data_IF_566504760439
#
_entry.id   IF_566504760439
#
_cell.length_a   1.000
_cell.length_b   1.000
_cell.length_c   1.000
_cell.angle_alpha   90.00
_cell.angle_beta   90.00
_cell.angle_gamma   90.00
#
_symmetry.space_group_name_H-M   'P 1'
#
loop_
_entity.id
_entity.type
_entity.pdbx_description
1 polymer ?
#
# COMPACT_ATOMS: atom_id res chain seq x y z
N UNK A 1 -9.85 -13.01 9.42
CA UNK A 1 -9.47 -11.53 9.18
C UNK A 1 -10.80 -10.55 10.02
N UNK A 2 -10.52 -10.05 11.46
CA UNK A 2 -10.97 -9.13 11.65
C UNK A 2 -11.19 -7.77 10.74
N UNK A 3 -12.24 -7.82 10.42
CA UNK A 3 -12.59 -6.59 9.65
C UNK A 3 -13.33 -5.33 10.86
N UNK A 4 -13.31 -3.95 10.65
CA UNK A 4 -14.07 -3.17 11.07
C UNK A 4 -15.75 -3.56 10.93
N UNK A 5 -15.83 -3.42 12.57
CA UNK A 5 -17.40 -3.67 12.30
C UNK A 5 -17.94 -2.65 13.59
N UNK A 6 -19.33 -1.88 13.07
CA UNK A 6 -20.06 -1.18 14.37
C UNK A 6 -21.11 -1.08 14.24
N UNK A 7 -21.81 -1.22 15.34
CA UNK A 7 -23.09 -1.61 15.63
C UNK A 7 -23.74 -0.73 15.99
N UNK A 8 -25.17 -0.78 15.30
CA UNK A 8 -26.18 0.34 15.85
C UNK A 8 -27.35 -0.39 16.76
N UNK A 9 -27.75 -0.06 17.74
CA UNK A 9 -28.62 -0.38 18.22
C UNK A 9 -29.48 0.29 19.19
N UNK A 10 -30.67 0.34 19.20
CA UNK A 10 -31.23 1.40 20.03
C UNK A 10 -31.82 0.20 20.98
N UNK A 11 -31.83 0.69 22.72
CA UNK A 11 -32.17 -0.10 23.47
C UNK A 11 -33.66 0.72 24.36
N UNK A 12 -34.59 -0.24 24.28
CA UNK A 12 -36.40 0.50 24.92
C UNK A 12 -36.24 0.42 26.29
N UNK A 13 -34.88 0.59 27.19
CA UNK A 13 -34.97 -0.01 28.23
C UNK A 13 -35.68 -0.76 28.69
N UNK A 14 -35.15 -1.19 30.37
CA UNK A 14 -36.10 -2.09 31.44
C UNK A 14 -37.29 -2.24 31.53
N UNK A 15 -37.99 -0.68 31.13
CA UNK A 15 -39.51 -0.62 31.49
C UNK A 15 -40.68 -0.88 30.09
N UNK A 16 -39.86 -1.28 29.32
CA UNK A 16 -41.02 -1.52 27.84
C UNK A 16 -40.25 -2.94 27.48
N UNK A 17 -38.97 -3.81 28.85
CA UNK A 17 -39.07 -5.48 28.49
C UNK A 17 -40.13 -6.30 28.95
N UNK A 18 -41.84 -6.15 29.68
CA UNK A 18 -42.59 -7.06 29.87
C UNK A 18 -43.28 -7.05 28.27
N UNK A 19 -42.32 -6.69 27.51
CA UNK A 19 -43.36 -6.93 26.03
C UNK A 19 -42.16 -7.41 24.71
N UNK A 20 -41.85 -8.69 25.11
CA UNK A 20 -41.53 -9.34 23.95
C UNK A 20 -42.00 -9.47 22.90
N UNK A 21 -43.57 -9.19 22.55
CA UNK A 21 -44.85 -8.74 21.78
C UNK A 21 -44.13 -7.31 20.90
N UNK A 22 -43.01 -6.18 21.36
CA UNK A 22 -43.00 -5.29 20.23
C UNK A 22 -42.64 -5.47 19.45
N UNK A 23 -43.11 -6.42 18.13
CA UNK A 23 -42.46 -6.18 16.94
C UNK A 23 -42.04 -5.54 16.09
N UNK A 24 -41.49 -5.11 15.08
CA UNK A 24 -41.67 -4.51 13.69
C UNK A 24 -42.89 -4.12 13.42
N UNK A 25 -44.14 -4.44 13.83
CA UNK A 25 -45.53 -4.35 13.67
C UNK A 25 -45.44 -3.25 14.47
N UNK A 26 -45.51 -2.76 16.13
CA UNK A 26 -45.62 -1.98 17.12
C UNK A 26 -44.66 -0.82 17.08
N UNK A 27 -44.00 -0.54 16.13
CA UNK A 27 -43.38 0.70 15.92
C UNK A 27 -42.50 0.54 14.63
N UNK A 28 -43.22 0.37 13.58
CA UNK A 28 -42.11 0.71 12.21
C UNK A 28 -41.69 1.87 12.08
N UNK A 29 -41.41 3.00 12.23
CA UNK A 29 -41.14 4.12 12.40
C UNK A 29 -39.45 4.04 12.84
N UNK A 30 -39.74 2.94 14.30
CA UNK A 30 -38.44 3.32 14.63
C UNK A 30 -37.70 1.94 13.93
N UNK A 31 -38.25 1.06 13.12
CA UNK A 31 -37.24 0.18 12.45
C UNK A 31 -37.08 0.73 11.20
N UNK A 32 -37.62 1.68 10.48
CA UNK A 32 -37.30 2.67 9.73
C UNK A 32 -35.99 3.29 10.06
N UNK A 33 -36.38 3.90 10.79
CA UNK A 33 -35.19 5.10 11.25
C UNK A 33 -33.99 4.39 11.50
N UNK A 34 -34.20 3.21 12.13
CA UNK A 34 -32.65 2.23 12.22
C UNK A 34 -32.19 1.95 11.01
N UNK A 35 -33.33 1.79 10.00
CA UNK A 35 -32.39 1.35 8.67
C UNK A 35 -31.80 2.88 7.90
N UNK A 36 -32.78 4.19 8.22
CA UNK A 36 -32.16 5.16 7.47
C UNK A 36 -30.63 5.62 8.01
N UNK A 37 -30.96 5.56 9.55
CA UNK A 37 -29.78 5.59 9.89
C UNK A 37 -28.45 4.53 9.62
N UNK A 38 -28.58 3.04 9.35
CA UNK A 38 -27.26 2.55 9.21
C UNK A 38 -27.27 2.69 7.79
N UNK A 39 -28.28 2.97 6.79
CA UNK A 39 -27.93 3.32 5.23
C UNK A 39 -27.03 4.93 5.30
N UNK A 40 -27.49 5.62 5.91
CA UNK A 40 -26.82 7.06 6.10
C UNK A 40 -25.42 7.17 6.86
N UNK A 41 -25.29 6.23 7.73
CA UNK A 41 -23.70 5.57 8.17
C UNK A 41 -22.84 5.22 6.97
N UNK A 42 -23.55 4.26 6.62
CA UNK A 42 -22.44 3.47 5.38
C UNK A 42 -22.25 4.48 4.60
N UNK A 43 -23.28 5.08 3.88
CA UNK A 43 -22.70 6.54 3.00
C UNK A 43 -21.65 7.55 3.35
N UNK A 44 -21.53 7.82 4.42
CA UNK A 44 -21.09 8.91 5.29
C UNK A 44 -19.44 8.43 5.62
N UNK A 45 -19.17 7.05 6.12
CA UNK A 45 -18.03 6.58 6.12
C UNK A 45 -17.38 6.01 4.42
N UNK A 46 -18.27 5.67 3.63
CA UNK A 46 -17.62 6.17 2.42
C UNK A 46 -17.35 7.24 1.73
N UNK A 47 -17.82 8.34 2.23
CA UNK A 47 -17.41 9.62 1.68
C UNK A 47 -16.47 9.94 3.22
N UNK A 48 -16.13 9.61 4.33
CA UNK A 48 -14.81 10.00 4.66
C UNK A 48 -13.92 9.06 3.92
N UNK A 49 -14.14 7.79 3.62
CA UNK A 49 -13.14 7.12 2.99
C UNK A 49 -12.08 7.78 2.09
N UNK A 50 -13.34 8.73 0.59
CA UNK A 50 -12.87 9.44 -0.39
C UNK A 50 -12.34 10.20 0.23
N UNK A 51 -12.44 11.10 1.17
CA UNK A 51 -11.96 12.36 1.76
C UNK A 51 -10.52 12.08 2.62
N UNK A 52 -10.19 10.64 2.86
CA UNK A 52 -9.22 10.35 3.60
C UNK A 52 -8.00 10.67 2.65
N UNK A 53 -6.23 10.57 3.31
CA UNK A 53 -5.33 10.87 2.86
C UNK A 53 -4.90 9.52 1.82
N UNK A 54 -5.80 8.68 1.26
CA UNK A 54 -5.49 7.33 0.64
C UNK A 54 -5.16 7.10 -0.40
N UNK A 55 -4.32 6.35 -1.28
CA UNK A 55 -4.39 6.43 -2.67
C UNK A 55 -5.28 6.21 -2.94
N UNK A 56 -5.80 6.75 -4.45
CA UNK A 56 -7.04 6.65 -4.95
C UNK A 56 -7.75 4.50 -5.02
N UNK A 57 -6.43 4.27 -5.67
CA UNK A 57 -6.83 2.59 -5.81
C UNK A 57 -7.35 2.08 -4.67
N UNK A 58 -6.92 2.67 -3.49
CA UNK A 58 -7.22 2.05 -2.19
C UNK A 58 -8.45 2.10 -1.55
N UNK A 59 -8.56 3.93 -2.15
CA UNK A 59 -10.00 4.45 -1.71
C UNK A 59 -11.29 3.67 -1.98
N UNK A 60 -11.36 3.02 -3.20
CA UNK A 60 -12.33 2.44 -4.06
C UNK A 60 -12.50 1.21 -3.99
N UNK A 61 -11.09 0.27 -3.72
CA UNK A 61 -10.97 -0.99 -2.90
C UNK A 61 -12.30 -0.70 -1.70
N UNK A 62 -11.35 -0.20 -0.75
CA UNK A 62 -11.93 -0.17 0.81
C UNK A 62 -13.67 0.69 0.62
N UNK A 63 -13.86 1.47 0.18
CA UNK A 63 -15.47 2.05 -0.11
C UNK A 63 -16.15 1.22 -0.07
N UNK A 64 -16.06 0.31 -1.51
CA UNK A 64 -16.48 -1.21 -1.94
C UNK A 64 -16.86 -2.27 -1.19
N UNK A 65 -16.30 -2.29 -0.36
CA UNK A 65 -16.26 -3.57 1.19
C UNK A 65 -17.42 -2.67 2.47
N UNK A 66 -17.72 -1.35 2.30
CA UNK A 66 -18.60 -1.14 3.29
C UNK A 66 -20.00 -1.71 3.13
N UNK A 67 -20.33 -2.36 3.67
CA UNK A 67 -21.64 -2.93 3.52
C UNK A 67 -22.62 -2.45 5.15
N UNK A 68 -24.03 -2.63 5.16
CA UNK A 68 -25.14 -2.62 6.35
C UNK A 68 -25.89 -3.75 5.74
N UNK A 69 -26.24 -4.42 7.08
CA UNK A 69 -27.23 -4.72 7.27
C UNK A 69 -28.20 -5.19 8.53
N UNK A 70 -29.61 -5.27 8.63
CA UNK A 70 -30.35 -5.58 10.00
C UNK A 70 -29.77 -6.36 10.58
N UNK A 71 -29.47 -6.50 11.87
CA UNK A 71 -29.34 -8.01 12.66
C UNK A 71 -30.46 -8.34 13.35
N UNK A 72 -31.65 -6.78 13.05
CA UNK A 72 -32.52 -7.36 14.12
C UNK A 72 -33.56 -6.38 14.07
N UNK A 73 -34.94 -6.26 14.61
CA UNK A 73 -35.80 -5.72 14.78
C UNK A 73 -35.20 -4.13 14.85
N UNK A 74 -34.22 -3.71 16.12
CA UNK A 74 -34.06 -2.21 16.02
C UNK A 74 -32.22 -1.97 16.40
N UNK A 75 -31.95 -2.99 15.40
CA UNK A 75 -30.54 -2.99 15.29
C UNK A 75 -29.80 -3.49 14.08
N UNK A 76 -29.05 -2.61 13.75
CA UNK A 76 -28.22 -2.98 12.53
C UNK A 76 -26.57 -2.95 12.41
N UNK A 77 -25.72 -3.47 11.68
CA UNK A 77 -24.50 -3.30 11.95
C UNK A 77 -23.97 -2.81 10.51
N UNK A 78 -22.98 -2.22 10.46
CA UNK A 78 -22.48 -1.77 9.46
C UNK A 78 -20.46 -2.21 9.73
N UNK A 79 -20.31 -2.93 8.51
CA UNK A 79 -19.25 -3.72 8.37
C UNK A 79 -18.38 -3.33 7.56
N UNK A 80 -16.87 -3.25 7.48
CA UNK A 80 -15.94 -3.67 6.38
C UNK A 80 -15.23 -4.69 6.52
N UNK A 81 -14.66 -5.11 5.42
CA UNK A 81 -14.04 -6.08 5.00
C UNK A 81 -12.71 -6.02 4.10
N UNK A 82 -12.18 -4.99 4.59
CA UNK A 82 -11.39 -4.27 3.30
C UNK A 82 -9.73 -5.21 3.67
N UNK A 83 -8.93 -5.76 3.25
CA UNK A 83 -7.98 -6.26 3.71
C UNK A 83 -7.04 -5.69 4.77
N UNK A 84 -6.95 -3.96 4.59
CA UNK A 84 -6.25 -3.00 5.43
C UNK A 84 -6.75 -1.89 6.29
N UNK A 85 -8.12 -2.58 6.47
CA UNK A 85 -8.85 -1.42 7.41
C UNK A 85 -8.31 -1.16 8.65
N UNK A 86 -8.38 -2.34 9.49
CA UNK A 86 -7.31 -2.05 11.09
C UNK A 86 -6.18 -1.42 11.19
N UNK A 87 -5.79 -1.06 9.56
CA UNK A 87 -4.03 -0.63 9.60
C UNK A 87 -4.18 0.98 9.16
N UNK A 88 -5.11 1.50 8.56
CA UNK A 88 -5.98 2.11 8.14
C UNK A 88 -6.42 3.15 9.26
N UNK A 89 -7.08 2.33 9.97
CA UNK A 89 -8.16 2.88 11.60
C UNK A 89 -7.15 3.07 12.84
N UNK A 90 -6.67 2.01 12.88
CA UNK A 90 -5.29 2.38 14.01
C UNK A 90 -3.88 2.42 13.75
N UNK A 91 -3.93 2.43 12.23
CA UNK A 91 -2.14 2.73 12.41
C UNK A 91 -1.49 1.85 11.34
N UNK A 92 -0.36 2.25 11.16
CA UNK A 92 0.54 1.28 10.36
C UNK A 92 2.53 1.40 11.27
N UNK A 93 2.93 0.08 11.84
CA UNK A 93 3.72 0.06 12.52
C UNK A 93 4.77 0.79 11.11
N UNK A 94 5.90 1.16 11.41
CA UNK A 94 7.37 1.67 10.68
C UNK A 94 7.26 0.28 9.85
N UNK A 95 7.45 0.02 8.80
CA UNK A 95 8.25 -1.05 7.99
C UNK A 95 9.97 -1.08 7.53
N UNK A 96 10.24 -2.01 8.09
CA UNK A 96 11.63 -2.24 7.22
C UNK A 96 11.93 -2.99 6.38
N UNK A 97 11.88 -2.09 5.00
CA UNK A 97 11.41 -2.88 3.63
C UNK A 97 13.18 -3.76 3.69
N UNK A 98 14.01 -3.79 4.29
CA UNK A 98 15.25 -4.46 4.27
C UNK A 98 15.25 -5.71 5.12
N UNK A 99 14.13 -6.10 5.34
CA UNK A 99 13.38 -7.76 5.91
C UNK A 99 13.45 -8.67 4.45
N UNK A 100 13.67 -8.07 3.48
CA UNK A 100 12.90 -8.59 1.95
C UNK A 100 14.73 -9.10 1.68
N UNK A 101 15.96 -8.77 2.32
CA UNK A 101 16.97 -9.39 2.24
C UNK A 101 17.41 -10.77 2.61
N UNK A 102 16.45 -11.01 3.58
CA UNK A 102 16.66 -12.78 4.13
C UNK A 102 16.00 -13.44 3.51
N UNK A 103 14.73 -13.19 2.45
CA UNK A 103 14.37 -13.98 1.54
C UNK A 103 14.23 -13.88 0.38
N UNK A 104 15.26 -13.00 -0.52
CA UNK A 104 15.74 -12.67 -1.71
C UNK A 104 16.70 -13.63 -2.34
N UNK A 105 16.63 -14.36 -3.24
CA UNK A 105 17.53 -15.01 -3.27
C UNK A 105 19.04 -14.04 -4.49
N UNK A 106 18.59 -13.39 -4.71
CA UNK A 106 18.90 -12.08 -6.07
C UNK A 106 20.06 -11.31 -4.75
N UNK A 107 19.98 -11.26 -3.85
CA UNK A 107 20.84 -10.75 -2.56
C UNK A 107 22.51 -10.67 -3.05
N UNK A 108 23.20 -9.58 -3.01
CA UNK A 108 24.62 -9.82 -3.07
C UNK A 108 25.33 -9.41 -1.87
N UNK A 109 26.47 -9.59 -1.34
CA UNK A 109 27.28 -9.04 -0.08
C UNK A 109 28.41 -8.10 -0.52
N UNK A 110 28.66 -6.74 0.24
CA UNK A 110 29.89 -6.32 -0.11
C UNK A 110 31.29 -7.11 0.85
N UNK A 111 31.99 -6.43 0.32
CA UNK A 111 33.14 -6.95 0.86
C UNK A 111 33.77 -7.44 2.27
N UNK A 112 32.84 -6.11 2.57
CA UNK A 112 32.36 -6.11 4.45
C UNK A 112 31.67 -7.23 4.84
N UNK A 113 31.05 -7.95 3.82
CA UNK A 113 29.86 -8.89 4.65
C UNK A 113 28.67 -7.88 4.32
N UNK A 114 28.43 -6.77 4.44
CA UNK A 114 26.89 -6.23 4.19
C UNK A 114 25.67 -6.54 3.09
N UNK A 115 24.45 -7.40 3.10
CA UNK A 115 23.74 -7.96 2.05
C UNK A 115 23.42 -6.44 1.74
N UNK A 116 23.13 -6.72 0.07
CA UNK A 116 22.16 -5.61 -0.25
C UNK A 116 21.60 -6.05 -1.55
N UNK A 117 20.74 -5.25 -2.10
CA UNK A 117 19.99 -5.36 -2.99
C UNK A 117 19.89 -4.61 -4.37
N UNK A 118 19.82 -4.50 -5.36
CA UNK A 118 19.80 -3.23 -6.57
C UNK A 118 18.05 -2.90 -7.12
N UNK A 119 17.41 -2.35 -6.54
CA UNK A 119 15.98 -2.10 -7.24
C UNK A 119 16.12 -1.29 -7.99
N UNK A 120 15.74 -1.87 -9.33
CA UNK A 120 15.39 -0.78 -10.71
C UNK A 120 13.85 -0.04 -10.09
N UNK A 121 14.01 1.43 -9.88
CA UNK A 121 12.88 1.98 -9.84
C UNK A 121 12.17 2.61 -11.17
N UNK A 122 11.18 2.56 -11.40
CA UNK A 122 10.55 2.87 -12.12
C UNK A 122 10.44 4.42 -12.71
N UNK A 123 10.19 5.52 -13.23
CA UNK A 123 9.64 6.70 -13.78
C UNK A 123 8.90 6.97 -14.80
N UNK A 124 7.75 6.80 -14.75
CA UNK A 124 6.72 7.47 -16.09
C UNK A 124 6.83 9.02 -16.32
N UNK A 125 6.80 9.00 -17.68
CA UNK A 125 6.73 9.86 -18.61
C UNK A 125 6.06 11.38 -18.11
N UNK A 126 4.71 11.56 -17.18
CA UNK A 126 4.37 12.41 -17.00
C UNK A 126 5.10 13.16 -15.92
N UNK A 127 5.59 12.61 -14.94
CA UNK A 127 6.54 13.06 -13.79
C UNK A 127 7.58 13.43 -14.02
N UNK A 128 8.38 13.25 -15.24
CA UNK A 128 9.35 13.54 -15.85
C UNK A 128 8.66 14.82 -16.46
N UNK A 129 7.95 15.20 -17.68
CA UNK A 129 7.58 16.20 -17.72
C UNK A 129 7.23 17.01 -16.79
N UNK A 130 6.17 17.27 -15.50
CA UNK A 130 6.21 17.69 -14.68
C UNK A 130 7.24 18.56 -14.01
N UNK A 131 8.48 17.68 -14.15
CA UNK A 131 9.82 17.91 -13.52
C UNK A 131 10.77 18.56 -14.27
N UNK A 132 10.32 19.38 -15.52
CA UNK A 132 11.01 19.65 -16.51
C UNK A 132 12.17 18.49 -17.36
N UNK A 133 12.36 17.40 -17.08
CA UNK A 133 13.76 16.67 -17.29
C UNK A 133 13.10 15.60 -18.52
N UNK A 134 12.27 15.67 -19.14
CA UNK A 134 11.78 14.80 -20.28
C UNK A 134 12.99 14.67 -21.42
N UNK A 135 13.34 16.14 -21.61
CA UNK A 135 14.05 16.30 -22.78
C UNK A 135 15.48 15.56 -22.54
N UNK A 136 16.01 16.42 -21.44
CA UNK A 136 17.43 15.51 -21.10
C UNK A 136 17.05 14.52 -21.06
N UNK A 137 16.05 13.84 -20.47
CA UNK A 137 15.74 12.32 -20.51
C UNK A 137 15.80 11.40 -21.98
N UNK A 138 14.79 12.09 -22.65
CA UNK A 138 14.90 11.73 -24.01
C UNK A 138 16.15 11.46 -24.61
N UNK A 139 16.68 12.66 -24.63
CA UNK A 139 18.12 12.88 -25.11
C UNK A 139 19.21 11.92 -25.00
N UNK A 140 19.25 11.06 -24.05
CA UNK A 140 20.28 9.93 -23.32
C UNK A 140 20.20 8.87 -24.50
N UNK A 141 21.54 8.56 -24.37
CA UNK A 141 21.81 6.96 -25.52
C UNK A 141 21.02 6.40 -24.96
N UNK A 142 20.60 5.17 -25.41
CA UNK A 142 19.76 4.31 -24.78
C UNK A 142 20.48 3.05 -24.36
N UNK A 143 20.50 2.83 -23.05
CA UNK A 143 21.09 1.13 -22.56
C UNK A 143 20.28 0.29 -23.05
N UNK A 144 20.93 -0.90 -23.42
CA UNK A 144 20.38 -2.24 -24.03
C UNK A 144 20.63 -3.73 -22.92
N UNK A 145 20.40 -4.43 -22.76
CA UNK A 145 20.55 -5.79 -22.24
C UNK A 145 21.69 -6.08 -23.98
N UNK A 146 23.14 -6.38 -23.44
CA UNK A 146 23.93 -7.09 -24.11
C UNK A 146 24.14 -8.89 -24.03
N UNK A 147 23.57 -9.08 -22.93
CA UNK A 147 23.66 -10.53 -22.78
C UNK A 147 23.12 -10.72 -21.67
N UNK A 148 22.73 -11.98 -21.28
CA UNK A 148 21.78 -12.77 -19.82
C UNK A 148 23.19 -13.70 -19.52
N UNK A 149 23.42 -13.68 -18.13
CA UNK A 149 24.28 -14.86 -17.53
C UNK A 149 23.46 -15.55 -16.09
N UNK A 150 24.25 -16.20 -15.91
CA UNK A 150 24.01 -16.26 -14.33
C UNK A 150 25.05 -16.20 -13.47
N UNK A 151 24.72 -15.69 -12.42
CA UNK A 151 25.50 -16.01 -11.16
C UNK A 151 25.35 -16.72 -9.80
N UNK A 152 26.05 -16.52 -8.68
CA UNK A 152 25.89 -17.22 -7.56
C UNK A 152 25.03 -16.60 -6.96
N UNK A 153 23.87 -16.43 -6.07
CA UNK A 153 23.23 -16.07 -5.00
C UNK A 153 24.21 -15.55 -3.73
N UNK A 154 24.18 -14.39 -3.63
CA UNK A 154 25.32 -13.65 -2.27
C UNK A 154 26.38 -13.65 -2.87
N UNK A 155 26.72 -13.76 -3.89
CA UNK A 155 28.08 -12.83 -4.87
C UNK A 155 28.00 -11.93 -4.31
N UNK A 156 29.57 -11.74 -3.49
CA UNK A 156 30.45 -10.60 -2.78
C UNK A 156 30.72 -9.76 -4.34
N UNK A 157 30.30 -8.18 -4.04
CA UNK A 157 30.15 -7.28 -5.26
C UNK A 157 31.15 -6.82 -4.36
N UNK A 158 32.17 -5.62 -5.57
CA UNK A 158 32.74 -4.53 -5.10
C UNK A 158 31.85 -3.51 -5.46
N UNK A 159 31.65 -2.54 -4.51
CA UNK A 159 30.83 -1.72 -4.94
C UNK A 159 31.25 -0.31 -4.51
N UNK A 160 31.28 0.73 -6.21
CA UNK A 160 32.16 1.82 -5.86
C UNK A 160 31.12 3.03 -7.03
N UNK A 161 31.14 3.71 -6.31
CA UNK A 161 30.47 4.78 -7.05
C UNK A 161 30.79 5.73 -8.53
N UNK A 162 32.71 5.33 -8.48
CA UNK A 162 32.82 5.71 -9.52
C UNK A 162 33.04 4.57 -10.53
N UNK A 163 33.36 3.45 -10.18
CA UNK A 163 33.19 2.74 -11.21
C UNK A 163 32.52 1.60 -11.32
N UNK A 164 31.34 1.47 -10.25
CA UNK A 164 29.60 0.96 -10.45
C UNK A 164 30.21 -0.49 -9.83
N UNK A 165 29.62 -1.47 -10.06
CA UNK A 165 29.55 -2.64 -9.63
C UNK A 165 30.14 -3.74 -10.42
N UNK A 166 31.24 -4.67 -9.46
CA UNK A 166 31.75 -5.50 -10.34
C UNK A 166 31.55 -6.85 -9.37
N UNK A 167 31.81 -8.14 -9.57
CA UNK A 167 32.38 -9.33 -8.86
C UNK A 167 33.54 -9.00 -8.00
N UNK A 168 33.80 -9.10 -6.56
CA UNK A 168 35.11 -9.29 -6.19
C UNK A 168 36.15 -10.33 -6.28
N UNK A 169 37.04 -10.38 -6.36
CA UNK A 169 37.96 -11.68 -6.53
C UNK A 169 37.94 -12.52 -5.79
N UNK A 170 37.45 -12.04 -4.27
CA UNK A 170 37.42 -12.96 -3.14
C UNK A 170 35.59 -13.35 -2.58
N UNK A 171 35.34 -14.71 -3.34
CA UNK A 171 33.79 -15.34 -3.19
C UNK A 171 33.85 -16.12 -2.27
N UNK A 172 32.97 -15.84 -1.71
CA UNK A 172 32.80 -16.85 -0.52
C UNK A 172 31.28 -17.39 -0.20
N UNK A 173 31.04 -18.49 0.36
CA UNK A 173 29.86 -19.35 0.03
C UNK A 173 28.69 -18.11 0.23
N UNK A 174 27.28 -18.64 0.40
CA UNK A 174 26.46 -17.83 0.82
C UNK A 174 24.84 -19.09 0.60
N UNK A 175 24.30 -19.60 -0.25
CA UNK A 175 23.58 -20.08 -0.54
C UNK A 175 23.45 -21.41 -1.27
N UNK A 176 24.46 -22.66 -0.65
CA UNK A 176 24.10 -24.07 -1.46
C UNK A 176 23.42 -24.68 -1.13
N UNK A 177 23.82 -25.92 -2.15
CA UNK A 177 22.86 -27.45 -1.94
C UNK A 177 23.05 -27.91 -1.29
N UNK A 178 22.80 -28.11 -0.05
CA UNK A 178 23.39 -29.44 1.20
C UNK A 178 23.94 -30.65 0.62
N UNK A 179 22.93 -30.99 -0.74
CA UNK A 179 23.47 -32.21 -1.66
C UNK A 179 24.66 -32.39 -2.19
N UNK A 180 24.64 -31.19 -3.41
CA UNK A 180 25.78 -31.22 -4.32
C UNK A 180 27.21 -30.04 -3.68
N UNK A 181 26.61 -29.14 -2.55
CA UNK A 181 27.20 -28.15 -2.07
C UNK A 181 27.64 -26.51 -3.42
N UNK A 182 26.70 -26.90 -4.31
CA UNK A 182 26.79 -26.09 -5.63
C UNK A 182 25.99 -24.87 -4.83
N UNK A 183 26.70 -23.38 -5.38
CA UNK A 183 25.82 -22.17 -5.24
C UNK A 183 24.74 -22.27 -6.00
N UNK A 184 23.22 -21.86 -5.15
CA UNK A 184 22.79 -21.45 -5.97
C UNK A 184 22.40 -20.16 -6.79
N UNK A 185 22.20 -20.80 -8.31
CA UNK A 185 22.87 -19.40 -9.23
C UNK A 185 21.09 -18.50 -9.42
N UNK A 186 21.69 -17.19 -10.22
CA UNK A 186 20.56 -16.92 -10.17
C UNK A 186 20.57 -15.94 -11.41
N UNK A 187 19.50 -15.84 -12.31
CA UNK A 187 19.76 -14.99 -13.95
C UNK A 187 20.21 -13.43 -13.24
N UNK A 188 20.89 -12.89 -14.46
CA UNK A 188 21.77 -11.28 -14.15
C UNK A 188 21.59 -11.54 -16.07
N UNK A 189 21.30 -9.80 -15.97
CA UNK A 189 21.42 -9.14 -17.22
C UNK A 189 22.79 -8.42 -17.48
N UNK A 190 23.76 -8.79 -18.21
CA UNK A 190 24.86 -7.66 -18.77
C UNK A 190 24.18 -6.65 -19.48
N UNK A 191 24.25 -4.94 -19.30
CA UNK A 191 24.08 -4.21 -19.83
C UNK A 191 24.93 -3.71 -20.57
N UNK A 192 25.07 -2.93 -22.08
CA UNK A 192 25.45 -1.75 -22.47
C UNK A 192 25.03 -0.77 -21.99
N UNK A 193 25.35 -0.25 -21.20
CA UNK A 193 24.49 1.11 -20.76
C UNK A 193 25.38 2.33 -21.33
N UNK A 194 24.17 2.79 -21.99
CA UNK A 194 24.02 4.33 -22.53
C UNK A 194 24.43 5.34 -21.46
N UNK A 195 24.05 6.53 -22.00
CA UNK A 195 23.97 7.97 -20.74
C UNK A 195 23.26 7.75 -20.00
N UNK A 196 23.72 8.38 -18.98
CA UNK A 196 23.30 8.66 -17.32
C UNK A 196 23.00 10.51 -17.05
N UNK A 197 21.72 10.51 -16.68
CA UNK A 197 21.39 12.14 -16.18
C UNK A 197 22.32 12.46 -14.83
N UNK A 198 22.98 13.47 -15.03
CA UNK A 198 24.00 13.68 -14.27
C UNK A 198 23.47 14.21 -13.06
N UNK A 199 23.99 14.60 -12.08
CA UNK A 199 23.51 15.23 -10.51
C UNK A 199 23.03 16.75 -10.44
N UNK A 200 23.86 17.04 -11.84
CA UNK A 200 23.71 18.70 -11.99
C UNK A 200 22.45 18.50 -13.33
N UNK A 201 22.40 17.89 -14.03
CA UNK A 201 21.30 17.99 -14.69
C UNK A 201 20.10 17.72 -13.91
N UNK A 202 20.15 16.53 -13.22
CA UNK A 202 18.82 16.32 -11.95
C UNK A 202 18.57 17.56 -11.50
N UNK A 203 19.45 18.24 -11.31
CA UNK A 203 18.97 19.17 -10.39
C UNK A 203 18.66 19.23 -8.94
N UNK A 204 17.46 20.16 -8.51
CA UNK A 204 16.64 19.68 -7.55
C UNK A 204 15.53 18.57 -7.59
N UNK A 205 15.56 17.39 -8.48
CA UNK A 205 15.04 16.46 -8.35
C UNK A 205 16.29 15.15 -8.24
N UNK A 206 16.36 15.25 -7.07
CA UNK A 206 17.50 13.81 -6.30
C UNK A 206 17.15 12.69 -6.81
N UNK A 207 15.50 12.67 -7.02
CA UNK A 207 15.30 10.90 -7.63
C UNK A 207 15.44 10.57 -8.90
N UNK A 208 16.01 11.68 -9.96
CA UNK A 208 16.05 11.06 -11.22
C UNK A 208 17.40 11.60 -11.38
N UNK A 209 18.52 11.63 -10.64
CA UNK A 209 20.21 11.17 -10.45
C UNK A 209 20.57 10.00 -10.78
N UNK A 210 21.25 10.32 -11.89
CA UNK A 210 21.67 8.67 -12.43
C UNK A 210 20.82 7.70 -13.02
N UNK A 211 20.10 8.52 -13.48
CA UNK A 211 18.54 8.31 -14.07
C UNK A 211 19.00 7.65 -15.78
N UNK A 212 18.88 6.29 -16.35
CA UNK A 212 18.83 5.55 -17.61
C UNK A 212 18.00 5.75 -18.18
N UNK A 213 18.14 5.88 -20.03
CA UNK A 213 17.13 5.28 -20.47
C UNK A 213 17.48 4.05 -21.43
N UNK A 214 16.45 2.89 -21.45
CA UNK A 214 16.77 1.95 -21.43
C UNK A 214 16.10 1.63 -23.10
N UNK A 215 16.45 1.36 -23.97
CA UNK A 215 15.67 0.46 -25.50
C UNK A 215 14.72 -0.22 -25.26
N UNK A 216 13.06 0.55 -25.31
CA UNK A 216 12.03 -0.60 -24.58
C UNK A 216 11.44 -1.36 -26.40
N UNK A 217 12.32 -1.51 -27.17
CA UNK A 217 11.75 -1.77 -28.47
C UNK A 217 12.24 -3.09 -28.77
N UNK A 218 11.99 -4.11 -28.16
CA UNK A 218 12.13 -5.49 -27.54
C UNK A 218 11.22 -6.19 -28.81
N UNK A 219 11.44 -6.66 -29.75
CA UNK A 219 10.47 -7.25 -30.33
C UNK A 219 9.29 -8.31 -29.86
N UNK A 220 8.10 -8.15 -29.71
CA UNK A 220 7.24 -8.73 -28.90
C UNK A 220 7.56 -8.99 -27.58
N UNK A 221 8.18 -7.69 -26.68
CA UNK A 221 8.28 -7.20 -25.85
C UNK A 221 6.88 -5.88 -25.11
N UNK A 222 6.83 -6.42 -23.99
CA UNK A 222 5.27 -5.63 -22.88
C UNK A 222 6.09 -3.96 -23.07
N UNK A 223 5.46 -2.66 -23.80
CA UNK A 223 5.78 -1.66 -23.89
C UNK A 223 6.43 -1.41 -22.04
N UNK A 224 7.29 -1.02 -21.83
CA UNK A 224 7.68 -0.86 -20.29
C UNK A 224 8.10 0.99 -19.96
N UNK A 225 8.09 1.16 -18.91
CA UNK A 225 8.75 2.69 -18.59
C UNK A 225 10.50 2.68 -18.97
N UNK A 226 10.25 3.48 -20.18
CA UNK A 226 11.75 3.75 -20.64
C UNK A 226 12.97 4.18 -19.67
N UNK A 227 12.42 4.60 -18.44
CA UNK A 227 13.26 5.84 -17.91
C UNK A 227 13.41 4.73 -16.73
N UNK A 228 14.76 4.47 -15.98
CA UNK A 228 14.96 3.58 -15.05
C UNK A 228 16.13 4.85 -14.19
N UNK A 229 15.79 4.72 -12.52
CA UNK A 229 17.23 5.37 -11.77
C UNK A 229 17.08 3.44 -10.50
N UNK A 230 18.15 3.15 -10.16
CA UNK A 230 18.76 2.18 -9.79
C UNK A 230 19.37 2.56 -8.51
N UNK A 231 18.33 2.05 -7.35
CA UNK A 231 18.64 1.91 -5.71
C UNK A 231 19.57 0.88 -4.97
N UNK A 232 20.08 1.70 -4.10
CA UNK A 232 20.79 0.19 -3.40
C UNK A 232 20.18 0.47 -1.98
N UNK A 233 19.24 -0.65 -1.87
CA UNK A 233 19.05 -1.60 -0.50
C UNK A 233 19.56 -2.09 0.10
N UNK A 234 20.30 -2.11 1.25
CA UNK A 234 21.34 -2.17 2.17
C UNK A 234 21.08 -2.53 3.96
N UNK A 235 21.76 -3.49 4.33
CA UNK A 235 21.62 -3.42 5.39
C UNK A 235 22.26 -1.96 6.34
N UNK A 236 21.40 -2.01 7.48
CA UNK A 236 22.08 -0.70 8.28
C UNK A 236 21.75 0.62 7.30
N UNK A 237 21.23 0.40 6.25
CA UNK A 237 20.63 1.94 5.10
C UNK A 237 19.03 2.48 6.17
N UNK A 238 19.23 3.59 6.53
CA UNK A 238 18.00 4.14 7.12
C UNK A 238 16.69 4.55 5.81
N UNK A 239 17.11 4.77 4.93
CA UNK A 239 16.48 5.08 3.67
C UNK A 239 15.43 4.20 3.05
N UNK A 240 15.79 3.22 3.77
CA UNK A 240 14.11 1.62 3.23
C UNK A 240 13.14 1.48 4.48
N UNK A 241 13.36 2.60 5.56
CA UNK A 241 12.32 2.21 6.28
C UNK A 241 11.25 3.24 5.98
N UNK A 242 10.08 2.48 6.06
CA UNK A 242 8.68 3.49 5.78
C UNK A 242 8.72 3.72 7.33
N UNK A 243 8.19 5.21 7.64
CA UNK A 243 7.82 5.04 9.11
C UNK A 243 6.39 5.33 9.50
N UNK A 244 6.28 4.69 10.69
CA UNK A 244 5.14 4.56 11.39
C UNK A 244 4.25 5.77 10.78
N UNK A 245 2.69 5.06 10.39
CA UNK A 245 1.40 6.05 10.21
C UNK A 245 0.60 6.01 11.00
N UNK A 246 -0.15 7.12 11.36
CA UNK A 246 -0.92 7.32 12.78
C UNK A 246 -2.16 6.96 11.96
N UNK A 247 -3.37 6.05 12.46
CA UNK A 247 -4.50 5.45 12.24
C UNK A 247 -4.94 6.89 11.76
N UNK A 248 -5.95 6.44 11.05
CA UNK A 248 -6.72 7.72 10.67
C UNK A 248 -8.02 7.68 11.82
N UNK A 249 -8.80 6.89 11.94
CA UNK A 249 -9.53 6.92 12.81
C UNK A 249 -11.03 7.12 11.95
N UNK A 250 -11.15 6.42 10.61
CA UNK A 250 -12.68 6.63 9.78
C UNK A 250 -14.04 6.14 9.97
N UNK A 251 -13.41 5.18 11.03
CA UNK A 251 -14.78 4.67 11.10
C UNK A 251 -15.32 5.24 12.57
N UNK A 252 -14.27 5.39 13.84
CA UNK A 252 -14.33 5.95 14.86
C UNK A 252 -15.25 7.48 14.69
N UNK A 253 -14.56 8.24 13.47
CA UNK A 253 -15.07 9.98 13.17
C UNK A 253 -16.31 9.99 12.57
N UNK A 254 -16.81 8.25 11.90
CA UNK A 254 -18.59 8.33 11.31
C UNK A 254 -19.48 7.67 12.67
N UNK A 255 -18.96 7.21 13.59
CA UNK A 255 -19.67 6.76 15.38
C UNK A 255 -19.50 7.55 15.21
N UNK A 256 -19.19 8.51 15.58
CA UNK A 256 -18.97 10.03 16.61
C UNK A 256 -19.90 10.58 15.94
N UNK A 257 -19.70 11.23 14.82
CA UNK A 257 -20.37 12.15 13.75
C UNK A 257 -22.37 11.58 14.01
N UNK A 258 -22.32 10.17 13.94
CA UNK A 258 -23.46 9.64 13.45
C UNK A 258 -24.38 9.46 14.60
N UNK A 259 -23.65 9.45 16.29
CA UNK A 259 -24.25 9.37 17.16
C UNK A 259 -25.78 10.30 17.30
N UNK A 260 -25.20 11.39 17.48
CA UNK A 260 -26.26 12.22 17.89
C UNK A 260 -27.18 12.81 16.87
N UNK A 261 -26.86 12.18 15.69
CA UNK A 261 -27.78 12.38 14.60
C UNK A 261 -28.95 11.11 14.89
N UNK A 262 -28.55 9.80 15.02
CA UNK A 262 -29.07 8.94 15.20
C UNK A 262 -29.73 8.31 16.84
N UNK A 263 -29.39 9.30 17.65
CA UNK A 263 -30.43 10.01 18.87
C UNK A 263 -31.48 10.42 18.69
N UNK A 264 -30.88 11.46 17.32
CA UNK A 264 -32.39 12.25 17.44
C UNK A 264 -33.53 11.78 16.47
N UNK A 265 -33.08 11.18 15.27
CA UNK A 265 -33.60 10.14 14.82
C UNK A 265 -34.78 9.50 15.67
N UNK A 266 -34.24 8.71 16.30
CA UNK A 266 -34.92 7.26 17.22
C UNK A 266 -35.83 8.20 17.69
N UNK A 267 -35.27 9.50 18.64
CA UNK A 267 -36.11 10.44 19.66
C UNK A 267 -37.70 10.56 18.83
N UNK A 268 -37.60 11.28 17.32
CA UNK A 268 -38.45 11.79 16.48
C UNK A 268 -39.42 10.01 16.08
N UNK A 269 -39.07 9.51 15.74
CA UNK A 269 -39.58 8.13 15.69
C UNK A 269 -40.88 7.71 16.62
N UNK A 270 -39.72 7.57 17.80
CA UNK A 270 -40.92 7.78 19.27
C UNK A 270 -41.97 8.23 19.29
N UNK A 271 -41.64 9.70 19.23
CA UNK A 271 -42.46 11.13 19.86
C UNK A 271 -43.92 10.80 18.64
N UNK A 272 -43.41 10.75 17.66
CA UNK A 272 -44.16 10.49 16.12
C UNK A 272 -45.04 9.69 16.12
N UNK A 273 -44.73 8.09 17.29
CA UNK A 273 -45.42 7.34 16.86
C UNK A 273 -46.28 6.95 18.86
N UNK A 274 -46.06 7.93 19.57
CA UNK A 274 -46.71 7.97 21.12
C UNK A 274 -47.62 9.14 20.82
N UNK A 275 -47.39 10.16 19.91
CA UNK A 275 -48.14 11.18 20.05
C UNK A 275 -49.29 11.44 18.85
N UNK A 276 -49.25 10.22 18.14
CA UNK A 276 -50.43 9.78 17.18
C UNK A 276 -51.56 9.40 17.79
#
# INVERSE_FOLDING_TARGET
MAGSSFKISFDLGSKLDVTAIINKQVFPLLNQAVRAVAQQTAAEWQKEVYQAKLWSGEKDAYASTITWKMTGDFTAVIESNYKHDQAIENGRPAYDMKQMLNTSPKVRRTESGKRFLVIPMRHNVKKLQEAGLYEQAQALGASTVASQSTRPSGEVTHLSPKSGMSPSKNQTPFLSSTKTHSAMMVPQNNYAWGQKLSKADAGQHKWAAGMVRFNTSTPGGAKSSAYLTFRVLMEGSTGWVRPAQPGQFLARKVQQKMQPKANAAFAAAIKKQLGG
#
